data_IF_504773966834
#
_entry.id   IF_504773966834
#
_cell.length_a   1.000
_cell.length_b   1.000
_cell.length_c   1.000
_cell.angle_alpha   90.00
_cell.angle_beta   90.00
_cell.angle_gamma   90.00
#
_symmetry.space_group_name_H-M   'P 1'
#
loop_
_entity.id
_entity.type
_entity.pdbx_description
1 polymer ?
#
# COMPACT_ATOMS: atom_id res chain seq x y z
N UNK A 1 10.31 -5.64 -6.86
CA UNK A 1 9.64 -4.70 -5.78
C UNK A 1 8.68 -3.77 -6.41
N UNK A 2 7.10 -3.61 -6.24
CA UNK A 2 6.43 -2.55 -7.06
C UNK A 2 6.22 -1.50 -6.25
N UNK A 3 6.60 0.02 -7.07
CA UNK A 3 6.73 1.37 -6.34
C UNK A 3 4.94 1.28 -5.87
N UNK A 4 4.09 1.22 -7.08
CA UNK A 4 3.12 1.60 -6.78
C UNK A 4 2.26 0.41 -7.30
N UNK A 5 0.93 0.32 -7.10
CA UNK A 5 0.00 -0.48 -7.62
C UNK A 5 -1.48 0.05 -7.29
N UNK A 6 -2.10 -0.60 -8.49
CA UNK A 6 -3.79 -0.31 -8.16
C UNK A 6 -4.47 -1.50 -7.18
N UNK A 7 -5.31 -0.96 -6.93
CA UNK A 7 -6.45 -2.00 -5.71
C UNK A 7 -6.69 -3.06 -6.81
N UNK A 8 -7.15 -2.94 -8.32
CA UNK A 8 -7.21 -4.10 -9.48
C UNK A 8 -5.83 -5.03 -9.37
N UNK A 9 -4.71 -4.11 -9.42
CA UNK A 9 -3.47 -5.29 -9.46
C UNK A 9 -3.70 -6.14 -8.46
N UNK A 10 -3.85 -5.70 -7.40
CA UNK A 10 -3.52 -6.22 -6.32
C UNK A 10 -4.41 -7.45 -5.74
N UNK A 11 -5.28 -7.14 -6.49
CA UNK A 11 -6.46 -8.65 -6.67
C UNK A 11 -6.07 -9.91 -7.66
N UNK A 12 -5.62 -8.88 -8.89
CA UNK A 12 -5.23 -10.34 -10.03
C UNK A 12 -4.12 -10.67 -10.05
N UNK A 13 -3.48 -10.37 -9.20
CA UNK A 13 -1.50 -10.65 -8.60
C UNK A 13 -1.46 -11.69 -6.98
N UNK A 14 -2.99 -12.03 -6.40
CA UNK A 14 -3.64 -12.43 -5.27
C UNK A 14 -2.28 -12.14 -3.99
N UNK A 15 -2.24 -10.89 -4.42
CA UNK A 15 -1.10 -9.93 -3.62
C UNK A 15 -1.70 -10.01 -2.14
N UNK A 16 -1.41 -10.86 -0.69
CA UNK A 16 -1.66 -10.38 0.37
C UNK A 16 -1.02 -9.58 1.04
N UNK A 17 -1.94 -8.42 0.67
CA UNK A 17 -1.50 -7.25 1.59
C UNK A 17 -2.60 -6.80 2.61
N UNK A 18 -3.85 -7.41 2.56
CA UNK A 18 -4.62 -6.85 3.95
C UNK A 18 -5.51 -7.94 3.77
N UNK A 19 -6.33 -7.95 4.52
CA UNK A 19 -7.62 -8.95 4.82
C UNK A 19 -8.93 -8.09 3.96
N UNK A 20 -9.57 -9.75 2.93
CA UNK A 20 -10.24 -8.76 1.41
C UNK A 20 -11.41 -8.10 2.18
N UNK A 21 -11.65 -8.22 3.09
CA UNK A 21 -13.03 -7.06 3.70
C UNK A 21 -12.72 -5.29 4.12
N UNK A 22 -11.10 -5.61 4.81
CA UNK A 22 -10.55 -4.35 4.57
C UNK A 22 -10.13 -3.86 3.63
N UNK A 23 -9.48 -4.57 2.58
CA UNK A 23 -9.39 -3.92 1.13
C UNK A 23 -10.26 -3.08 0.27
N UNK A 24 -11.16 -4.20 0.34
CA UNK A 24 -12.89 -3.82 -0.04
C UNK A 24 -13.32 -2.11 0.26
N UNK A 25 -13.17 -2.52 1.67
CA UNK A 25 -13.41 -0.89 2.59
C UNK A 25 -13.02 0.24 2.39
N UNK A 26 -11.35 -0.08 2.12
CA UNK A 26 -10.35 1.01 1.21
C UNK A 26 -10.38 1.34 0.02
N UNK A 27 -11.12 0.38 -1.05
CA UNK A 27 -10.85 0.38 -2.22
C UNK A 27 -12.44 1.46 -2.25
N UNK A 28 -13.57 1.02 -1.49
CA UNK A 28 -14.55 1.53 -1.80
C UNK A 28 -14.42 3.32 -1.62
N UNK A 29 -13.56 3.35 -0.68
CA UNK A 29 -13.58 5.00 0.22
C UNK A 29 -12.70 5.10 -0.39
N UNK A 30 -12.03 5.16 -1.47
CA UNK A 30 -10.76 5.58 -2.45
C UNK A 30 -9.42 5.95 -1.49
N UNK A 31 -9.82 5.24 -0.32
CA UNK A 31 -8.45 5.33 1.22
C UNK A 31 -7.17 5.31 0.62
N UNK A 32 -5.89 5.43 0.33
CA UNK A 32 -4.63 5.41 -0.76
C UNK A 32 -4.07 4.33 0.81
N UNK A 33 -3.12 3.30 0.29
CA UNK A 33 -2.17 2.66 1.44
C UNK A 33 -1.00 2.33 0.83
N UNK A 34 -0.36 2.55 2.00
CA UNK A 34 1.24 2.71 1.61
C UNK A 34 1.54 1.60 2.59
N UNK A 35 2.24 0.80 1.91
CA UNK A 35 2.70 -0.47 2.53
C UNK A 35 4.52 -0.44 2.97
N UNK A 36 4.97 -0.50 3.72
CA UNK A 36 6.37 -0.33 3.84
C UNK A 36 7.20 -0.78 5.67
N UNK A 37 8.05 -1.01 5.12
CA UNK A 37 9.03 -1.81 6.27
C UNK A 37 9.11 -1.13 7.39
N UNK A 38 8.91 -1.47 8.57
CA UNK A 38 8.26 -0.74 10.15
C UNK A 38 9.81 -0.94 10.75
N UNK A 39 10.67 -2.13 10.21
CA UNK A 39 11.72 -2.46 11.09
C UNK A 39 12.94 -1.46 10.35
N UNK A 40 12.73 -1.06 9.10
CA UNK A 40 13.91 0.15 8.81
C UNK A 40 13.90 1.25 9.30
N UNK A 41 15.12 1.62 9.77
CA UNK A 41 14.83 2.91 10.76
C UNK A 41 14.67 4.30 9.92
N UNK A 42 13.96 5.33 9.78
CA UNK A 42 13.39 6.28 9.35
C UNK A 42 12.53 6.14 8.31
N UNK A 43 12.09 4.64 8.12
CA UNK A 43 11.03 4.31 7.05
C UNK A 43 9.57 5.25 7.48
N UNK A 44 8.89 5.13 8.59
CA UNK A 44 7.98 6.16 8.75
C UNK A 44 7.96 7.98 8.09
N UNK A 45 9.22 7.91 8.91
CA UNK A 45 9.62 9.95 8.32
C UNK A 45 9.49 9.93 7.16
N UNK A 46 10.06 8.84 5.88
CA UNK A 46 10.56 9.21 4.70
C UNK A 46 9.12 8.42 3.72
N UNK A 47 8.37 8.20 4.51
CA UNK A 47 6.81 8.18 3.86
C UNK A 47 5.77 9.10 4.07
N UNK A 48 5.97 9.80 5.15
CA UNK A 48 5.46 11.01 5.35
C UNK A 48 5.55 12.24 4.88
N UNK A 49 7.37 12.17 4.77
CA UNK A 49 7.89 12.62 3.48
C UNK A 49 7.50 13.07 1.83
N UNK A 50 6.81 11.87 1.60
CA UNK A 50 6.63 11.80 0.13
C UNK A 50 7.79 10.35 -0.08
N UNK A 51 9.25 10.61 0.63
CA UNK A 51 10.05 10.19 -0.18
C UNK A 51 9.52 8.64 -0.76
N UNK A 52 10.56 7.71 -1.80
CA UNK A 52 10.36 6.34 -2.33
C UNK A 52 10.21 5.79 -1.11
N UNK A 53 9.76 5.09 -0.59
CA UNK A 53 9.42 3.87 0.87
C UNK A 53 8.23 3.14 0.48
N UNK A 54 8.79 1.73 0.64
CA UNK A 54 8.02 1.07 0.58
C UNK A 54 6.80 0.88 -1.23
N UNK A 55 5.91 0.31 -1.20
CA UNK A 55 4.66 0.35 -2.03
C UNK A 55 3.65 1.04 -1.89
N UNK A 56 3.11 2.07 -3.11
CA UNK A 56 2.00 2.55 -2.77
C UNK A 56 0.31 2.17 -3.40
N UNK A 57 -0.55 2.06 -2.94
CA UNK A 57 -2.03 1.28 -3.60
C UNK A 57 -2.50 2.48 -3.79
N UNK A 58 -2.91 2.57 -4.87
CA UNK A 58 -3.96 3.80 -5.48
C UNK A 58 -5.31 3.20 -6.17
N UNK A 59 -6.19 4.05 -6.54
CA UNK A 59 -7.41 3.37 -7.43
C UNK A 59 -6.20 3.15 -8.99
#
# INVERSE_FOLDING_TARGET
>A
MYDQLTYSEVLEKELKVMDLAAFTLARDHKLPIRVFNMNKPGALRRVVMGEKEGTLITE
#
